data_IF_006059011767
#
_entry.id   IF_006059011767
#
_cell.length_a   1.000
_cell.length_b   1.000
_cell.length_c   1.000
_cell.angle_alpha   90.00
_cell.angle_beta   90.00
_cell.angle_gamma   90.00
#
_symmetry.space_group_name_H-M   'P 1'
#
loop_
_entity.id
_entity.type
_entity.pdbx_description
1 polymer ?
#
# COMPACT_ATOMS: atom_id res chain seq x y z
N UNK A 1 -11.60 -1.55 13.45
CA UNK A 1 -11.14 -2.28 12.88
C UNK A 1 -9.98 -1.46 12.08
N UNK A 2 -8.58 -2.06 12.50
CA UNK A 2 -7.38 -1.52 12.27
C UNK A 2 -6.91 -0.99 10.92
N UNK A 3 -7.50 -2.03 9.81
CA UNK A 3 -7.17 -2.02 8.53
C UNK A 3 -7.86 -0.46 7.59
N UNK A 4 -8.89 -0.22 7.95
CA UNK A 4 -9.16 1.05 7.40
C UNK A 4 -8.58 2.16 8.06
N UNK A 5 -7.84 3.27 7.22
CA UNK A 5 -7.29 4.51 7.53
C UNK A 5 -6.67 4.58 6.27
N UNK A 6 -5.69 5.99 6.43
CA UNK A 6 -4.40 6.52 5.93
C UNK A 6 -3.26 6.74 6.50
N UNK A 7 -2.14 5.70 5.69
CA UNK A 7 -1.13 5.87 5.70
C UNK A 7 -0.21 6.36 5.28
N UNK A 8 0.87 7.31 5.76
CA UNK A 8 1.63 7.61 5.30
C UNK A 8 3.50 6.85 5.10
N UNK A 9 3.66 6.79 4.01
CA UNK A 9 5.08 6.16 3.90
C UNK A 9 5.95 6.89 4.62
N UNK A 10 6.93 5.87 5.43
CA UNK A 10 7.94 6.71 6.58
C UNK A 10 9.35 5.97 6.03
N UNK A 11 9.28 4.91 5.89
CA UNK A 11 10.51 4.06 5.34
C UNK A 11 10.58 2.77 4.63
N UNK A 12 11.67 2.83 3.70
CA UNK A 12 11.55 1.74 2.81
C UNK A 12 12.56 0.30 3.39
N UNK A 13 12.83 -0.67 3.28
CA UNK A 13 13.23 -1.74 3.26
C UNK A 13 13.52 -2.72 1.99
N UNK A 14 15.01 -2.73 1.66
CA UNK A 14 15.65 -3.53 0.31
C UNK A 14 14.59 -3.16 -1.14
N UNK A 15 13.77 -1.90 -1.09
CA UNK A 15 13.24 -1.42 -2.31
C UNK A 15 13.81 -1.05 -3.18
N UNK A 16 14.99 -0.34 -3.28
CA UNK A 16 15.67 0.02 -4.14
C UNK A 16 16.47 -1.26 -5.00
N UNK A 17 17.00 -2.42 -4.42
CA UNK A 17 17.64 -3.36 -4.72
C UNK A 17 16.43 -4.30 -5.33
N UNK A 18 15.06 -4.36 -4.76
CA UNK A 18 14.02 -4.93 -5.27
C UNK A 18 13.53 -4.40 -6.83
N UNK A 19 13.71 -3.02 -6.86
CA UNK A 19 13.82 -2.02 -8.06
C UNK A 19 14.36 -2.38 -9.28
N UNK A 20 15.44 -2.35 -8.97
CA UNK A 20 16.94 -2.26 -9.78
C UNK A 20 16.81 -4.20 -10.15
N UNK A 21 16.64 -5.17 -9.61
CA UNK A 21 16.17 -6.42 -9.57
C UNK A 21 15.23 -6.87 -10.68
N UNK A 22 13.98 -6.31 -10.14
CA UNK A 22 13.30 -5.89 -11.60
C UNK A 22 13.57 -5.21 -12.85
N UNK A 23 14.96 -5.01 -13.03
CA UNK A 23 14.79 -4.60 -14.44
C UNK A 23 14.91 -2.65 -14.32
N UNK A 24 14.40 -2.17 -13.55
CA UNK A 24 14.27 -0.69 -13.36
C UNK A 24 15.80 -0.01 -12.75
N UNK A 25 16.77 1.13 -14.13
CA UNK A 25 17.32 1.61 -13.98
C UNK A 25 17.74 2.45 -12.95
N UNK A 26 18.77 1.94 -12.11
CA UNK A 26 19.39 2.66 -10.86
C UNK A 26 19.04 3.85 -10.35
N UNK A 27 19.42 4.88 -11.06
CA UNK A 27 19.39 6.30 -11.33
C UNK A 27 17.32 6.78 -11.07
N UNK A 28 16.10 6.01 -11.90
CA UNK A 28 15.44 5.80 -11.65
C UNK A 28 14.59 4.92 -10.60
N UNK A 29 15.38 4.34 -10.23
CA UNK A 29 15.31 3.21 -8.62
C UNK A 29 14.60 4.33 -7.17
N UNK A 30 16.14 4.65 -7.83
CA UNK A 30 16.49 5.62 -6.42
C UNK A 30 15.34 6.91 -6.52
N UNK A 31 15.12 7.74 -7.28
CA UNK A 31 14.02 8.75 -7.60
C UNK A 31 12.69 8.11 -6.83
N UNK A 32 12.47 6.70 -7.31
CA UNK A 32 11.43 6.27 -6.93
C UNK A 32 11.16 5.80 -5.45
N UNK A 33 12.47 5.21 -4.92
CA UNK A 33 12.67 5.29 -3.38
C UNK A 33 12.19 6.09 -2.53
N UNK A 34 12.68 7.12 -2.99
CA UNK A 34 12.71 8.77 -2.10
C UNK A 34 11.54 9.28 -2.40
N UNK A 35 10.52 8.55 -3.04
CA UNK A 35 8.92 8.72 -3.03
C UNK A 35 8.45 8.72 -1.58
N UNK A 36 7.46 9.52 -0.92
CA UNK A 36 6.75 9.41 -0.03
C UNK A 36 5.39 9.27 -0.22
N UNK A 37 4.84 7.78 -0.71
CA UNK A 37 3.72 8.27 -1.07
C UNK A 37 2.78 7.92 0.39
N UNK A 38 0.98 8.32 -0.18
CA UNK A 38 0.15 8.63 1.13
C UNK A 38 -0.77 7.21 0.35
N UNK A 39 -1.08 6.40 1.39
CA UNK A 39 -2.14 5.18 1.45
C UNK A 39 -3.16 5.62 1.77
N UNK A 40 -4.19 4.97 1.34
CA UNK A 40 -6.03 5.19 1.85
C UNK A 40 -6.30 3.31 1.63
N UNK A 41 -6.91 3.08 2.72
CA UNK A 41 -7.41 2.08 2.64
C UNK A 41 -8.59 1.97 3.32
N UNK A 42 -9.80 1.72 2.56
CA UNK A 42 -11.44 1.66 3.06
C UNK A 42 -11.71 0.04 2.72
N UNK A 43 -12.52 -0.37 3.54
CA UNK A 43 -13.21 -1.54 3.81
C UNK A 43 -14.61 -1.59 4.00
N UNK A 44 -15.53 -2.20 3.12
CA UNK A 44 -17.15 -1.70 2.89
C UNK A 44 -17.27 -3.50 2.65
N UNK A 45 -17.48 -4.60 3.80
CA UNK A 45 -18.02 -5.28 3.64
C UNK A 45 -16.93 -6.19 3.37
N UNK A 46 -17.05 -7.29 2.10
CA UNK A 46 -16.47 -7.90 1.20
C UNK A 46 -15.87 -6.47 0.12
N UNK A 47 -15.57 -5.67 0.01
CA UNK A 47 -15.19 -4.89 -0.72
C UNK A 47 -13.61 -4.28 -0.12
N UNK A 48 -12.77 -3.94 -0.88
CA UNK A 48 -11.66 -3.58 -0.87
C UNK A 48 -10.78 -2.57 -1.32
N UNK A 49 -11.22 -1.14 -1.05
CA UNK A 49 -10.36 -0.36 -1.66
C UNK A 49 -9.26 0.34 -1.20
N UNK A 50 -7.91 0.12 -2.24
CA UNK A 50 -6.51 1.10 -1.91
C UNK A 50 -6.31 1.74 -2.59
N UNK A 51 -6.23 3.35 -2.13
CA UNK A 51 -5.92 4.26 -3.04
C UNK A 51 -4.74 4.79 -2.71
N UNK A 52 -3.51 4.95 -3.44
CA UNK A 52 -2.01 5.66 -3.45
C UNK A 52 -1.92 6.51 -4.29
N UNK A 53 -1.49 7.56 -3.46
CA UNK A 53 -1.25 8.98 -3.87
C UNK A 53 0.48 9.10 -3.96
N UNK A 54 0.75 9.59 -4.70
CA UNK A 54 2.18 9.88 -4.85
C UNK A 54 2.61 10.92 -5.76
N UNK A 55 2.56 12.44 -4.87
CA UNK A 55 2.62 13.36 -5.85
C UNK A 55 1.43 13.62 -6.89
N UNK A 56 1.46 14.11 -7.92
CA UNK A 56 0.36 14.04 -9.20
C UNK A 56 -0.44 12.90 -9.34
N UNK A 57 0.03 11.70 -8.97
CA UNK A 57 0.28 10.32 -9.56
C UNK A 57 -1.06 9.87 -8.32
N UNK A 58 -2.36 9.34 -8.81
CA UNK A 58 -3.09 8.66 -8.48
C UNK A 58 -3.82 7.18 -8.47
N UNK A 59 -3.24 6.19 -8.00
CA UNK A 59 -3.86 4.89 -8.40
C UNK A 59 -5.27 4.42 -7.34
N UNK A 60 -6.18 3.81 -7.82
CA UNK A 60 -6.75 3.02 -7.25
C UNK A 60 -7.27 1.65 -7.38
N UNK A 61 -7.07 1.16 -6.51
CA UNK A 61 -7.11 -0.44 -6.48
C UNK A 61 -8.60 -0.83 -6.34
N UNK A 62 -9.36 -1.87 -6.93
CA UNK A 62 -10.36 -2.30 -6.25
C UNK A 62 -10.45 -3.64 -6.48
N UNK A 63 -11.23 -4.46 -5.07
CA UNK A 63 -10.86 -5.58 -5.11
C UNK A 63 -11.90 -6.47 -3.84
N UNK A 64 -12.30 -7.43 -4.56
CA UNK A 64 -13.62 -8.28 -3.18
C UNK A 64 -12.60 -8.97 -2.89
N UNK A 65 -12.75 -9.28 -1.52
CA UNK A 65 -12.10 -10.49 -0.50
C UNK A 65 -12.91 -11.74 -1.51
N UNK A 66 -11.86 -12.49 -1.79
CA UNK A 66 -11.65 -14.10 -2.28
C UNK A 66 -12.62 -13.84 -3.64
N UNK A 67 -12.33 -12.99 -4.35
CA UNK A 67 -12.70 -13.09 -5.91
C UNK A 67 -11.51 -12.60 -6.63
N UNK A 68 -11.27 -13.21 -7.59
CA UNK A 68 -10.24 -12.77 -8.45
C UNK A 68 -11.19 -11.90 -9.62
N UNK A 69 -10.48 -10.89 -9.73
CA UNK A 69 -10.62 -9.35 -9.95
C UNK A 69 -9.71 -9.16 -11.38
N UNK A 70 -10.13 -8.21 -12.25
CA UNK A 70 -9.14 -7.78 -13.29
C UNK A 70 -8.44 -5.97 -12.47
N UNK A 71 -7.51 -6.29 -12.22
CA UNK A 71 -6.72 -4.63 -11.45
C UNK A 71 -5.82 -4.14 -12.07
N UNK A 72 -5.86 -2.73 -12.23
CA UNK A 72 -4.99 -2.25 -12.88
C UNK A 72 -3.77 -1.93 -12.26
N UNK A 73 -2.66 -1.94 -12.25
CA UNK A 73 -1.44 -1.35 -11.57
C UNK A 73 -0.37 -0.75 -12.14
N UNK A 74 0.42 0.32 -11.50
CA UNK A 74 1.05 0.93 -11.99
C UNK A 74 0.69 1.90 -13.72
N UNK A 75 -0.47 2.08 -13.52
CA UNK A 75 -1.31 3.07 -13.91
C UNK A 75 -1.81 2.12 -15.53
N UNK A 76 -1.20 1.35 -15.98
CA UNK A 76 -1.41 0.77 -17.48
C UNK A 76 -1.28 -0.74 -17.24
N UNK A 77 -1.12 -1.51 -16.38
CA UNK A 77 -0.64 -2.92 -16.79
C UNK A 77 -1.87 -3.74 -15.45
N UNK A 78 -2.73 -4.10 -16.53
CA UNK A 78 -3.93 -5.06 -16.04
C UNK A 78 -3.39 -6.29 -15.51
N UNK A 79 -3.58 -6.77 -14.34
CA UNK A 79 -3.74 -8.01 -13.86
C UNK A 79 -4.67 -8.94 -13.13
N UNK A 80 -4.78 -10.11 -13.27
CA UNK A 80 -5.58 -10.64 -12.25
C UNK A 80 -5.22 -10.40 -11.00
N UNK A 81 -6.17 -10.07 -10.14
CA UNK A 81 -5.99 -10.16 -8.60
C UNK A 81 -6.79 -10.31 -7.83
N UNK A 82 -6.72 -11.44 -6.25
CA UNK A 82 -7.39 -11.81 -5.66
C UNK A 82 -7.01 -11.32 -3.78
N UNK A 83 -7.47 -10.46 -3.67
CA UNK A 83 -7.50 -10.09 -2.06
C UNK A 83 -7.76 -11.23 -1.33
N UNK A 84 -7.26 -11.77 0.23
CA UNK A 84 -7.57 -12.50 0.97
C UNK A 84 -6.99 -11.85 2.47
N UNK A 85 -7.84 -12.45 3.62
CA UNK A 85 -8.05 -12.38 4.94
C UNK A 85 -7.14 -12.87 5.02
N UNK A 86 -6.22 -12.89 6.07
CA UNK A 86 -5.22 -13.87 6.80
C UNK A 86 -5.79 -13.96 8.12
N UNK A 87 -5.70 -12.73 8.67
CA UNK A 87 -6.21 -12.27 9.93
C UNK A 87 -7.02 -11.12 10.34
N UNK A 88 -7.24 -10.71 11.65
CA UNK A 88 -7.76 -9.41 11.48
C UNK A 88 -7.03 -7.85 11.57
N UNK A 89 -5.76 -8.47 11.17
CA UNK A 89 -4.58 -7.29 10.91
C UNK A 89 -4.14 -7.62 9.73
N UNK A 90 -4.41 -8.59 9.08
CA UNK A 90 -3.50 -9.21 7.83
C UNK A 90 -4.35 -9.16 6.80
N UNK A 91 -3.29 -8.67 5.62
CA UNK A 91 -4.22 -8.95 4.15
C UNK A 91 -3.47 -9.21 3.10
N UNK A 92 -3.50 -10.13 2.38
CA UNK A 92 -2.74 -10.88 1.62
C UNK A 92 -3.33 -10.61 -0.30
N UNK A 93 -2.47 -9.92 -1.37
CA UNK A 93 -3.35 -9.81 -2.27
C UNK A 93 -2.38 -10.44 -3.48
N UNK A 94 -2.71 -11.23 -4.06
CA UNK A 94 -1.94 -12.26 -5.01
C UNK A 94 -2.65 -11.43 -6.38
N UNK A 95 -1.34 -11.29 -7.45
CA UNK A 95 -1.58 -10.99 -8.66
C UNK A 95 -1.01 -11.82 -9.58
N UNK A 96 -1.60 -11.97 -10.67
CA UNK A 96 -1.02 -12.61 -11.74
C UNK A 96 -1.14 -11.64 -13.42
N UNK A 97 0.19 -11.35 -14.04
CA UNK A 97 0.03 -11.20 -15.30
C UNK A 97 0.04 -11.79 -16.49
N UNK A 98 -0.44 -11.54 -17.51
CA UNK A 98 -0.95 -11.66 -18.62
C UNK A 98 0.32 -13.16 -19.65
N UNK A 99 1.73 -13.02 -18.83
CA UNK A 99 2.95 -13.50 -19.53
C UNK A 99 2.62 -14.96 -18.10
N UNK A 100 2.25 -15.14 -17.59
CA UNK A 100 2.29 -15.94 -16.14
C UNK A 100 3.01 -15.34 -14.79
N UNK A 101 3.46 -13.98 -14.93
CA UNK A 101 4.11 -13.97 -13.96
C UNK A 101 3.11 -13.17 -12.84
N UNK A 102 3.94 -13.91 -11.70
CA UNK A 102 3.20 -14.00 -9.82
C UNK A 102 3.81 -12.39 -9.32
N UNK A 103 2.96 -11.85 -9.10
CA UNK A 103 3.29 -10.87 -7.30
C UNK A 103 2.31 -10.97 -6.29
N UNK A 104 3.12 -10.75 -5.18
CA UNK A 104 2.13 -11.01 -3.85
C UNK A 104 2.29 -9.69 -2.91
N UNK A 105 1.48 -8.62 -2.62
CA UNK A 105 1.12 -8.05 -2.07
C UNK A 105 1.09 -8.23 -0.52
N UNK A 106 1.69 -8.23 0.75
CA UNK A 106 1.10 -8.49 1.68
C UNK A 106 0.83 -7.21 3.10
N UNK A 107 0.08 -6.75 3.37
CA UNK A 107 -0.51 -5.69 4.22
C UNK A 107 -0.48 -6.18 5.77
N UNK A 108 0.17 -6.02 6.81
CA UNK A 108 0.40 -6.15 8.09
C UNK A 108 0.07 -4.69 8.52
N UNK A 109 -1.04 -4.74 9.73
CA UNK A 109 -1.10 -3.40 10.17
C UNK A 109 -1.67 -3.36 11.84
N UNK A 110 -0.89 -2.63 12.27
CA UNK A 110 -0.30 -2.60 13.94
C UNK A 110 -1.16 -1.18 14.35
N UNK A 111 -1.54 -0.78 15.94
CA UNK A 111 -1.89 0.36 15.87
C UNK A 111 -1.74 1.50 15.41
N UNK A 112 -0.37 1.83 15.20
CA UNK A 112 -0.18 3.04 14.94
C UNK A 112 1.22 3.02 13.65
N UNK A 113 1.16 1.54 13.05
CA UNK A 113 2.04 1.86 12.04
C UNK A 113 0.95 0.59 10.69
N UNK A 114 1.72 0.01 9.72
CA UNK A 114 1.43 -0.56 8.27
C UNK A 114 2.93 -1.25 7.71
N UNK A 115 2.69 -2.19 7.98
CA UNK A 115 4.01 -2.97 6.74
C UNK A 115 3.63 -3.55 5.57
N UNK A 116 4.10 -3.39 5.11
CA UNK A 116 3.78 -3.43 3.33
C UNK A 116 4.92 -4.08 2.73
N UNK A 117 5.00 -5.31 2.74
CA UNK A 117 6.03 -6.62 1.88
C UNK A 117 5.22 -6.37 0.25
N UNK A 118 6.31 -6.52 -0.59
CA UNK A 118 6.10 -7.05 -1.34
C UNK A 118 7.15 -8.59 -2.28
N UNK A 119 6.68 -9.27 -2.80
CA UNK A 119 7.26 -10.45 -3.27
C UNK A 119 6.81 -9.93 -5.35
N UNK A 120 7.71 -10.14 -5.86
CA UNK A 120 7.67 -10.27 -7.49
C UNK A 120 8.79 -11.42 -8.00
N UNK A 121 8.80 -12.49 -8.89
CA UNK A 121 9.78 -13.56 -9.39
C UNK A 121 10.60 -13.92 -8.09
N UNK A 122 10.51 -13.64 -7.50
CA UNK A 122 10.81 -14.64 -5.50
C UNK A 122 11.98 -13.47 -5.24
N UNK A 123 12.37 -11.98 -6.03
CA UNK A 123 12.71 -11.40 -5.21
C UNK A 123 11.62 -10.50 -4.03
N UNK A 124 12.24 -9.85 -2.84
CA UNK A 124 11.51 -9.36 -1.11
C UNK A 124 11.87 -8.03 -1.30
N UNK A 125 11.04 -6.88 -1.33
CA UNK A 125 11.09 -5.44 -0.59
C UNK A 125 9.81 -5.52 0.38
N UNK A 126 10.41 -4.61 1.09
CA UNK A 126 9.19 -4.32 2.23
C UNK A 126 9.66 -3.01 2.49
N UNK A 127 7.83 -2.23 2.83
CA UNK A 127 7.63 -0.75 3.45
C UNK A 127 7.03 -0.63 4.26
N UNK A 128 7.51 0.48 5.16
CA UNK A 128 6.85 0.65 6.72
C UNK A 128 6.16 2.15 6.79
N UNK A 129 4.86 2.03 6.98
CA UNK A 129 4.20 3.48 6.76
C UNK A 129 3.24 3.26 8.03
N UNK A 130 3.19 5.18 8.95
CA UNK A 130 2.64 5.08 9.97
C UNK A 130 1.21 5.80 9.22
N UNK A 131 0.19 5.15 10.24
CA UNK A 131 -0.90 5.58 10.62
C UNK A 131 -1.44 7.13 10.78
N UNK A 132 -1.89 7.70 9.98
CA UNK A 132 -1.99 9.25 10.13
C UNK A 132 -3.30 9.43 11.17
N UNK A 133 -3.59 8.58 11.52
CA UNK A 133 -4.83 8.60 12.44
C UNK A 133 -4.65 10.11 13.46
N UNK A 134 -5.21 11.07 12.98
CA UNK A 134 -5.81 12.04 13.92
C UNK A 134 -4.81 13.01 14.46
N UNK A 135 -3.80 13.28 13.46
CA UNK A 135 -3.17 14.69 13.40
C UNK A 135 -3.83 16.11 13.79
N UNK A 136 -5.15 16.07 13.61
CA UNK A 136 -6.12 16.76 13.36
C UNK A 136 -7.09 16.91 14.75
N UNK A 137 -7.86 16.16 15.25
CA UNK A 137 -8.44 16.17 16.71
C UNK A 137 -7.35 16.87 17.43
N UNK A 138 -6.02 16.52 17.38
CA UNK A 138 -4.90 17.01 18.49
C UNK A 138 -4.38 18.71 18.33
N UNK A 139 -4.53 19.24 17.17
CA UNK A 139 -4.76 20.46 16.79
C UNK A 139 -5.83 20.87 17.34
N UNK A 140 -6.99 20.61 16.48
CA UNK A 140 -8.26 21.20 17.35
C UNK A 140 -8.35 21.11 18.75
N UNK A 141 -8.08 20.22 19.14
CA UNK A 141 -8.04 20.46 20.30
C UNK A 141 -6.95 21.24 21.78
N UNK A 142 -5.93 21.28 20.89
CA UNK A 142 -4.89 22.05 21.20
C UNK A 142 -5.30 23.36 20.90
N UNK A 143 -5.52 23.87 19.76
CA UNK A 143 -6.49 25.38 19.62
C UNK A 143 -8.14 25.57 20.47
N UNK A 144 -8.36 24.68 21.02
CA UNK A 144 -9.57 24.70 22.12
C UNK A 144 -9.45 25.33 23.27
N UNK A 145 -7.90 24.47 23.63
CA UNK A 145 -7.37 24.46 24.95
C UNK A 145 -6.60 25.97 25.28
N UNK A 146 -6.45 27.10 24.46
CA UNK A 146 -5.69 28.02 24.01
C UNK A 146 -6.87 29.18 24.33
N UNK A 147 -8.05 29.16 24.20
CA UNK A 147 -9.04 29.87 24.31
C UNK A 147 -10.12 30.06 25.24
N UNK A 148 -9.32 29.76 26.51
CA UNK A 148 -10.01 29.60 27.96
C UNK A 148 -8.96 30.45 28.95
#
# INVERSE_FOLDING_TARGET
MLISGKFQLEKNEHFLEHLVALGIAEEKAKVVDQLRPILEMNIDGDKLTIVSYSGQYKQTSNLVFNEEVDETVASTLTVKSIAQRRDDNKIDIFSRGNNGEKGQRTFEFFEENMIMGKVFGGTRGSNRSQHQRHRELCKELDASLMEL
#
